data_IF_857428613087
#
_entry.id   IF_857428613087
#
_cell.length_a   1.000
_cell.length_b   1.000
_cell.length_c   1.000
_cell.angle_alpha   90.00
_cell.angle_beta   90.00
_cell.angle_gamma   90.00
#
_symmetry.space_group_name_H-M   'P 1'
#
loop_
_entity.id
_entity.type
_entity.pdbx_description
1 polymer ?
#
# COMPACT_ATOMS: atom_id res chain seq x y z
N UNK A 1 19.71 -7.74 -32.51
CA UNK A 1 19.89 -6.36 -32.68
C UNK A 1 18.13 -5.77 -32.30
N UNK A 2 18.12 -5.65 -31.11
CA UNK A 2 17.02 -5.87 -30.36
C UNK A 2 16.24 -4.82 -29.74
N UNK A 3 14.65 -4.22 -30.33
CA UNK A 3 13.99 -3.41 -30.13
C UNK A 3 13.94 -3.01 -28.36
N UNK A 4 14.96 -3.17 -27.80
CA UNK A 4 15.16 -3.53 -26.08
C UNK A 4 16.04 -1.90 -26.29
N UNK A 5 16.51 -1.21 -26.82
CA UNK A 5 16.53 0.29 -27.34
C UNK A 5 15.84 1.63 -27.16
N UNK A 6 15.09 1.41 -27.97
CA UNK A 6 14.15 2.46 -28.27
C UNK A 6 12.80 2.33 -26.87
N UNK A 7 13.13 1.93 -25.46
CA UNK A 7 12.21 2.80 -24.78
C UNK A 7 11.89 4.34 -24.51
N UNK A 8 11.23 4.61 -25.23
CA UNK A 8 10.92 6.09 -25.16
C UNK A 8 10.17 6.48 -23.74
N UNK A 9 11.52 7.18 -23.02
CA UNK A 9 11.27 7.15 -21.71
C UNK A 9 10.31 8.53 -21.51
N UNK A 10 10.46 9.28 -22.71
CA UNK A 10 9.27 10.36 -23.13
C UNK A 10 7.98 10.35 -23.00
N UNK A 11 8.20 9.26 -23.75
CA UNK A 11 6.89 8.86 -24.11
C UNK A 11 5.79 8.68 -23.11
N UNK A 12 6.11 7.69 -22.01
CA UNK A 12 5.60 7.15 -20.56
C UNK A 12 5.97 8.41 -19.59
N UNK A 13 6.88 9.15 -19.64
CA UNK A 13 7.44 10.18 -18.58
C UNK A 13 7.36 11.25 -19.02
N UNK A 14 6.86 12.07 -19.88
CA UNK A 14 6.75 13.59 -20.66
C UNK A 14 6.65 14.23 -19.19
N UNK A 15 7.04 15.40 -19.47
CA UNK A 15 7.22 16.64 -19.15
C UNK A 15 5.93 16.96 -18.11
N UNK A 16 5.13 16.85 -18.38
CA UNK A 16 3.84 17.11 -17.21
C UNK A 16 3.57 15.92 -16.50
N UNK A 17 4.03 14.69 -16.73
CA UNK A 17 4.47 13.83 -15.22
C UNK A 17 5.72 13.82 -14.74
N UNK A 18 6.34 14.55 -15.10
CA UNK A 18 7.66 14.85 -14.40
C UNK A 18 7.86 15.41 -12.98
N UNK A 19 7.92 14.70 -12.28
CA UNK A 19 8.71 15.15 -10.77
C UNK A 19 9.96 14.24 -10.62
N UNK A 20 10.81 14.35 -9.68
CA UNK A 20 12.03 13.98 -9.50
C UNK A 20 11.18 12.61 -8.65
N UNK A 21 11.29 11.35 -8.82
CA UNK A 21 10.84 10.10 -8.58
C UNK A 21 11.86 9.36 -8.65
N UNK A 22 12.10 8.40 -7.70
CA UNK A 22 12.77 7.22 -8.05
C UNK A 22 12.91 6.56 -8.85
N UNK A 23 13.81 7.06 -10.17
CA UNK A 23 13.59 6.49 -11.11
C UNK A 23 14.66 5.28 -10.81
N UNK A 24 14.29 4.01 -11.23
CA UNK A 24 14.26 2.69 -10.87
C UNK A 24 15.76 2.74 -12.02
N UNK A 25 16.80 3.22 -11.59
CA UNK A 25 18.30 3.15 -12.23
C UNK A 25 18.69 1.58 -12.25
N UNK A 26 17.91 0.54 -13.14
CA UNK A 26 18.33 -0.65 -13.44
C UNK A 26 17.97 -0.38 -15.59
N UNK A 27 19.17 -0.75 -15.66
CA UNK A 27 19.12 -0.76 -17.40
C UNK A 27 18.08 -1.46 -17.88
N UNK A 28 18.01 -1.27 -19.05
CA UNK A 28 17.05 -2.33 -20.22
C UNK A 28 16.26 -3.29 -19.79
N UNK A 29 15.57 -3.96 -18.63
CA UNK A 29 15.06 -4.50 -18.56
C UNK A 29 13.93 -4.39 -17.58
N UNK A 30 13.37 -3.74 -18.12
CA UNK A 30 11.90 -2.79 -16.94
C UNK A 30 11.05 -3.90 -16.54
N UNK A 31 10.68 -4.82 -16.01
CA UNK A 31 10.26 -5.90 -15.69
C UNK A 31 8.42 -5.30 -15.12
N UNK A 32 7.59 -6.11 -15.18
CA UNK A 32 6.14 -6.10 -14.72
C UNK A 32 6.36 -6.65 -12.75
N UNK A 33 6.43 -5.72 -12.04
CA UNK A 33 6.25 -5.93 -11.05
C UNK A 33 5.36 -6.94 -10.03
N UNK A 34 4.53 -7.54 -10.86
CA UNK A 34 3.20 -8.37 -11.03
C UNK A 34 3.82 -9.78 -10.96
N UNK A 35 4.31 -9.67 -12.56
CA UNK A 35 4.80 -11.33 -12.51
C UNK A 35 5.69 -11.40 -13.32
N UNK A 36 7.24 -10.16 -13.44
CA UNK A 36 8.17 -10.41 -13.88
C UNK A 36 8.29 -10.10 -15.47
N UNK A 37 7.59 -10.52 -16.13
CA UNK A 37 7.27 -10.21 -17.48
C UNK A 37 7.51 -9.22 -17.96
N UNK A 38 8.27 -8.32 -19.29
CA UNK A 38 8.66 -7.59 -19.67
C UNK A 38 7.68 -6.14 -19.71
N UNK A 39 7.69 -5.08 -18.80
CA UNK A 39 6.83 -4.21 -18.28
C UNK A 39 6.82 -2.99 -19.98
N UNK A 40 5.29 -2.99 -20.14
CA UNK A 40 4.84 -2.02 -21.47
C UNK A 40 4.18 -0.66 -20.97
N UNK A 41 3.66 -0.93 -19.72
CA UNK A 41 2.95 0.36 -19.07
C UNK A 41 3.24 0.51 -17.67
N UNK A 42 2.76 1.42 -17.01
CA UNK A 42 2.78 1.41 -15.32
C UNK A 42 1.50 2.00 -14.33
N UNK A 43 1.29 1.41 -13.81
CA UNK A 43 0.78 1.36 -12.75
C UNK A 43 1.04 2.40 -11.11
N UNK A 44 0.04 3.01 -10.90
CA UNK A 44 0.22 4.44 -9.92
C UNK A 44 -0.31 3.66 -8.32
N UNK A 45 0.73 4.20 -7.76
CA UNK A 45 0.91 3.84 -6.96
C UNK A 45 0.87 4.47 -5.31
N UNK A 46 -0.52 4.72 -5.04
CA UNK A 46 -1.87 3.91 -5.19
C UNK A 46 -2.10 3.67 -6.26
N UNK A 47 -3.31 2.44 -6.58
CA UNK A 47 -4.41 3.03 -7.94
C UNK A 47 -5.23 4.34 -7.29
N UNK A 48 -5.61 4.52 -8.68
CA UNK A 48 -6.23 5.96 -8.49
C UNK A 48 -7.67 6.14 -8.55
N UNK A 49 -8.46 4.71 -8.46
CA UNK A 49 -9.51 4.16 -7.62
C UNK A 49 -9.76 4.59 -6.56
N UNK A 50 -9.02 4.24 -5.40
CA UNK A 50 -8.76 4.35 -3.84
C UNK A 50 -8.54 6.01 -3.49
N UNK A 51 -8.38 7.21 -4.57
CA UNK A 51 -8.30 8.19 -4.20
C UNK A 51 -9.38 9.10 -5.02
N UNK A 52 -9.44 10.13 -4.33
CA UNK A 52 -10.34 11.66 -4.46
C UNK A 52 -9.19 12.37 -5.56
N UNK A 53 -10.42 12.93 -6.39
CA UNK A 53 -9.68 14.10 -7.23
C UNK A 53 -9.77 15.43 -6.82
N UNK A 54 -9.05 16.39 -7.27
CA UNK A 54 -7.73 16.19 -7.82
C UNK A 54 -6.64 15.10 -7.19
N UNK A 55 -6.11 14.18 -8.04
CA UNK A 55 -4.74 13.38 -7.74
C UNK A 55 -3.59 13.79 -7.27
N UNK A 56 -3.25 13.36 -6.07
CA UNK A 56 -1.93 13.99 -5.85
C UNK A 56 -0.76 14.33 -7.08
N UNK A 57 0.00 15.05 -7.48
CA UNK A 57 0.45 15.61 -8.53
C UNK A 57 1.80 14.29 -8.72
N UNK A 58 2.62 14.10 -7.37
CA UNK A 58 3.97 13.54 -6.92
C UNK A 58 3.42 12.13 -6.93
N UNK A 59 2.03 11.41 -7.38
CA UNK A 59 1.88 9.90 -7.19
C UNK A 59 2.83 9.16 -7.88
N UNK A 60 3.33 8.13 -7.08
CA UNK A 60 4.31 7.63 -7.80
C UNK A 60 3.69 6.26 -8.75
N UNK A 61 4.54 6.10 -9.52
CA UNK A 61 3.72 4.83 -10.31
C UNK A 61 5.11 3.77 -10.78
N UNK A 62 4.98 2.55 -10.85
CA UNK A 62 5.96 1.07 -10.78
C UNK A 62 5.85 1.14 -12.10
N UNK A 63 6.50 -0.40 -12.36
CA UNK A 63 6.60 -0.53 -13.68
C UNK A 63 5.32 -2.10 -13.96
N UNK A 64 4.60 -2.14 -14.88
CA UNK A 64 3.50 -2.93 -15.05
C UNK A 64 3.45 -3.40 -16.58
N UNK A 65 2.71 -4.69 -17.16
CA UNK A 65 2.71 -5.58 -18.27
C UNK A 65 0.94 -5.01 -18.08
N UNK A 66 0.64 -4.68 -19.74
CA UNK A 66 -0.45 -4.20 -19.92
C UNK A 66 -1.93 -5.13 -19.31
N UNK A 67 -1.37 -6.67 -19.20
CA UNK A 67 -1.87 -7.85 -18.88
C UNK A 67 -2.32 -7.59 -17.48
N UNK A 68 -1.23 -7.30 -16.58
CA UNK A 68 -1.59 -7.12 -14.94
C UNK A 68 -2.27 -6.11 -14.43
N UNK A 69 -1.84 -4.81 -15.17
CA UNK A 69 -2.26 -3.43 -15.13
C UNK A 69 -3.79 -3.56 -15.18
N UNK A 70 -4.34 -3.92 -16.40
CA UNK A 70 -5.85 -4.51 -16.70
C UNK A 70 -6.52 -5.37 -15.86
N UNK A 71 -5.79 -6.00 -15.47
CA UNK A 71 -6.08 -7.67 -15.13
C UNK A 71 -6.82 -7.33 -13.53
N UNK A 72 -6.68 -5.95 -13.27
CA UNK A 72 -6.85 -5.71 -11.55
C UNK A 72 -7.81 -4.69 -11.53
N UNK A 73 -8.00 -4.04 -12.64
CA UNK A 73 -9.26 -2.71 -12.89
C UNK A 73 -10.64 -3.60 -12.29
N UNK A 74 -10.96 -4.64 -12.72
CA UNK A 74 -12.80 -5.05 -12.15
C UNK A 74 -12.72 -5.62 -10.70
N UNK A 75 -11.61 -5.95 -10.29
CA UNK A 75 -11.73 -6.22 -8.74
C UNK A 75 -10.95 -4.77 -7.98
N UNK A 76 -10.39 -3.94 -8.38
CA UNK A 76 -10.24 -2.62 -7.81
C UNK A 76 -11.89 -1.68 -7.55
N UNK A 77 -12.52 -1.90 -8.27
CA UNK A 77 -13.53 -1.22 -8.66
C UNK A 77 -14.28 -1.89 -7.60
N UNK A 78 -14.43 -3.55 -7.53
CA UNK A 78 -15.10 -4.02 -6.97
C UNK A 78 -14.80 -3.53 -5.31
N UNK A 79 -13.52 -3.57 -5.26
CA UNK A 79 -13.35 -3.77 -3.65
C UNK A 79 -13.77 -1.94 -3.58
N UNK A 80 -13.47 -1.27 -3.73
CA UNK A 80 -14.04 0.44 -3.83
C UNK A 80 -15.60 0.22 -3.50
N UNK A 81 -16.04 -0.28 -4.43
CA UNK A 81 -17.85 -0.70 -3.98
C UNK A 81 -17.72 -1.01 -2.98
N UNK A 82 -17.30 -2.26 -2.68
CA UNK A 82 -17.77 -3.27 -1.31
C UNK A 82 -17.34 -2.23 -0.42
N UNK A 83 -16.48 -1.25 -0.32
CA UNK A 83 -15.59 -0.17 1.22
C UNK A 83 -16.70 1.25 1.21
N UNK A 84 -17.53 1.68 0.08
CA UNK A 84 -18.27 2.32 -0.32
C UNK A 84 -19.82 1.98 0.16
N UNK A 85 -20.12 0.56 0.47
CA UNK A 85 -21.63 0.27 0.37
C UNK A 85 -21.67 0.02 2.02
N UNK A 86 -20.29 -0.26 2.60
CA UNK A 86 -19.99 -0.74 3.71
C UNK A 86 -20.43 0.99 4.76
N UNK A 87 -19.73 1.78 3.94
CA UNK A 87 -19.15 3.10 4.82
C UNK A 87 -20.90 3.76 4.90
N UNK A 88 -21.40 3.48 3.94
CA UNK A 88 -22.68 4.13 3.39
C UNK A 88 -23.06 3.72 4.71
N UNK A 89 -23.61 2.33 4.63
CA UNK A 89 -24.38 1.28 6.39
C UNK A 89 -24.03 1.85 7.37
N UNK A 90 -23.00 1.93 7.48
CA UNK A 90 -22.35 2.67 9.03
C UNK A 90 -21.93 4.13 8.92
N UNK A 91 -23.29 5.02 7.89
CA UNK A 91 -23.40 6.23 7.91
C UNK A 91 -22.06 7.26 7.69
N UNK A 92 -20.96 6.77 7.42
CA UNK A 92 -19.92 7.00 6.92
C UNK A 92 -20.21 7.70 5.71
N UNK A 93 -19.58 9.20 5.39
CA UNK A 93 -19.66 9.63 4.00
C UNK A 93 -18.89 9.43 3.28
N UNK A 94 -18.63 8.38 2.54
CA UNK A 94 -17.71 7.73 1.94
C UNK A 94 -18.37 8.54 -0.17
N UNK A 95 -17.20 8.57 -0.81
CA UNK A 95 -17.57 9.10 -2.20
C UNK A 95 -17.92 8.08 -3.00
N UNK A 96 -19.06 8.67 -4.02
CA UNK A 96 -19.79 7.18 -4.16
C UNK A 96 -19.59 6.81 -5.67
N UNK A 97 -19.26 5.57 -6.20
CA UNK A 97 -19.20 5.18 -7.73
C UNK A 97 -20.35 4.91 -8.37
N UNK A 98 -20.59 5.23 -9.99
CA UNK A 98 -21.67 4.84 -10.32
C UNK A 98 -21.97 3.35 -10.78
N UNK A 99 -23.53 2.99 -9.76
CA UNK A 99 -24.48 2.22 -9.69
C UNK A 99 -23.83 1.50 -10.70
N UNK A 100 -23.84 1.89 -12.16
CA UNK A 100 -24.59 1.26 -13.42
C UNK A 100 -23.45 0.21 -13.75
N UNK A 101 -22.22 -0.03 -13.38
CA UNK A 101 -21.46 -1.02 -13.06
C UNK A 101 -21.78 -2.51 -12.87
N UNK A 102 -21.15 -3.72 -13.72
CA UNK A 102 -21.43 -4.95 -13.05
C UNK A 102 -20.68 -5.31 -11.82
N UNK A 103 -19.24 -4.51 -11.37
CA UNK A 103 -18.88 -4.86 -10.28
C UNK A 103 -19.59 -3.95 -8.97
N UNK A 104 -19.78 -3.26 -9.07
CA UNK A 104 -20.62 -2.12 -8.76
C UNK A 104 -21.77 -3.01 -8.01
N UNK A 105 -22.42 -3.49 -8.55
CA UNK A 105 -23.67 -3.97 -8.49
C UNK A 105 -23.41 -5.39 -7.56
N UNK A 106 -22.28 -6.27 -8.04
CA UNK A 106 -21.88 -7.22 -7.02
C UNK A 106 -21.56 -6.76 -6.22
N UNK A 107 -20.55 -6.12 -5.97
CA UNK A 107 -20.00 -5.83 -4.46
C UNK A 107 -21.18 -5.19 -3.13
N UNK A 108 -22.34 -4.68 -4.21
CA UNK A 108 -23.41 -4.19 -3.34
C UNK A 108 -24.33 -5.65 -2.63
N UNK A 109 -24.41 -6.33 -3.81
CA UNK A 109 -24.95 -7.53 -3.30
C UNK A 109 -24.29 -8.37 -2.14
N UNK A 110 -22.90 -8.72 -2.56
CA UNK A 110 -21.51 -9.37 -1.46
C UNK A 110 -22.08 -9.30 -0.43
N UNK A 111 -22.36 -7.37 0.06
CA UNK A 111 -22.59 -6.52 0.91
C UNK A 111 -23.85 -6.80 2.04
N UNK A 112 -24.71 -6.90 1.31
CA UNK A 112 -26.11 -6.89 1.57
C UNK A 112 -26.13 -8.41 2.35
N UNK A 113 -25.55 -9.60 1.64
CA UNK A 113 -24.92 -10.87 2.20
C UNK A 113 -24.47 -11.03 3.21
N UNK A 114 -23.87 -10.33 3.58
CA UNK A 114 -22.78 -10.19 4.72
C UNK A 114 -23.64 -9.61 5.89
N UNK A 115 -24.17 -8.42 5.44
CA UNK A 115 -25.22 -7.25 6.73
C UNK A 115 -26.66 -8.77 6.58
N UNK A 116 -26.92 -9.30 5.84
CA UNK A 116 -28.09 -10.19 6.25
C UNK A 116 -27.71 -12.00 7.24
N UNK A 117 -26.31 -12.27 6.82
CA UNK A 117 -25.91 -13.33 7.56
C UNK A 117 -24.89 -12.53 9.24
N UNK A 118 -25.15 -11.51 9.40
CA UNK A 118 -24.46 -10.70 10.39
C UNK A 118 -22.74 -10.91 10.64
N UNK A 119 -21.84 -11.40 9.32
CA UNK A 119 -20.45 -11.64 9.16
C UNK A 119 -20.06 -11.19 7.95
N UNK A 120 -18.99 -10.01 7.97
CA UNK A 120 -18.50 -9.45 7.12
C UNK A 120 -17.60 -11.18 6.76
N UNK A 121 -17.60 -11.65 5.75
CA UNK A 121 -16.34 -13.12 5.36
C UNK A 121 -15.50 -12.17 4.41
N UNK A 122 -14.28 -12.85 4.61
CA UNK A 122 -13.00 -12.62 4.15
C UNK A 122 -13.40 -12.62 2.14
N UNK A 123 -12.81 -11.70 1.71
CA UNK A 123 -13.23 -11.86 0.35
C UNK A 123 -12.04 -11.65 -0.62
N UNK A 124 -11.65 -13.03 -1.49
CA UNK A 124 -10.88 -13.04 -2.31
C UNK A 124 -10.41 -12.04 -2.97
N UNK A 125 -11.05 -11.17 -3.59
CA UNK A 125 -11.09 -9.98 -5.01
C UNK A 125 -10.07 -9.41 -3.93
N UNK A 126 -11.00 -8.71 -2.49
CA UNK A 126 -10.54 -7.79 -1.82
C UNK A 126 -8.84 -8.10 -1.35
N UNK A 127 -8.93 -9.14 -0.96
CA UNK A 127 -7.37 -9.66 -0.58
C UNK A 127 -6.57 -9.78 -1.72
N UNK A 128 -6.83 -9.91 -2.71
CA UNK A 128 -5.73 -10.13 -4.40
C UNK A 128 -5.85 -8.40 -4.19
N UNK A 129 -6.70 -7.26 -4.10
CA UNK A 129 -6.35 -5.87 -4.36
C UNK A 129 -4.85 -5.42 -2.97
N UNK A 130 -5.37 -6.27 -1.69
CA UNK A 130 -4.79 -5.70 -0.72
C UNK A 130 -3.27 -6.25 -1.47
N UNK A 131 -2.84 -7.59 -1.76
CA UNK A 131 -1.58 -8.00 -1.84
C UNK A 131 -1.40 -7.34 -3.39
N UNK A 132 -1.94 -6.62 -4.46
CA UNK A 132 -1.42 -5.47 -5.61
C UNK A 132 -0.93 -4.13 -4.72
N UNK A 133 -1.70 -3.49 -4.25
CA UNK A 133 -1.25 -2.34 -3.01
C UNK A 133 -0.08 -2.61 -2.79
N UNK A 134 0.27 -4.13 -1.73
CA UNK A 134 1.56 -4.13 -0.77
C UNK A 134 2.27 -4.42 -1.94
N UNK A 135 2.35 -4.94 -3.02
CA UNK A 135 3.55 -5.34 -3.69
C UNK A 135 4.32 -4.14 -4.53
N UNK A 136 2.88 -3.01 -4.64
CA UNK A 136 3.25 -1.83 -5.21
C UNK A 136 3.92 -0.91 -4.61
N UNK A 137 3.58 -0.85 -3.24
CA UNK A 137 4.54 0.34 -2.37
C UNK A 137 5.40 -0.41 -1.84
N UNK A 138 6.33 -1.52 -1.79
CA UNK A 138 6.98 -2.37 -1.20
C UNK A 138 7.89 -1.97 -2.38
N UNK A 139 7.62 -2.34 -3.57
CA UNK A 139 8.73 -2.06 -4.60
C UNK A 139 8.93 -0.84 -4.74
N UNK A 140 7.90 0.45 -4.92
CA UNK A 140 8.27 1.67 -4.77
C UNK A 140 9.32 2.08 -3.69
N UNK A 141 8.95 1.73 -2.39
CA UNK A 141 9.86 2.18 -1.37
C UNK A 141 11.09 1.44 -0.91
N UNK A 142 11.41 0.02 -1.12
CA UNK A 142 11.97 -0.78 -0.71
C UNK A 142 12.92 -1.39 -1.98
N UNK A 143 12.59 -0.98 -2.96
CA UNK A 143 13.50 -1.64 -4.66
C UNK A 143 13.57 -3.03 -4.47
N UNK A 144 13.10 -3.93 -3.70
CA UNK A 144 12.67 -5.40 -4.01
C UNK A 144 11.82 -5.44 -4.69
N UNK A 145 12.45 -5.54 -5.95
CA UNK A 145 11.70 -6.30 -7.17
C UNK A 145 11.29 -7.95 -6.40
N UNK A 146 10.15 -8.17 -6.19
CA UNK A 146 9.44 -9.36 -6.05
C UNK A 146 10.18 -10.81 -7.26
N UNK A 147 11.09 -10.46 -7.48
CA UNK A 147 11.58 -10.84 -8.57
C UNK A 147 13.24 -11.40 -8.48
N UNK A 148 13.05 -11.04 -7.29
CA UNK A 148 14.60 -11.20 -6.96
C UNK A 148 14.44 -12.69 -5.81
N UNK A 149 15.12 -13.88 -6.06
CA UNK A 149 15.08 -15.13 -5.72
C UNK A 149 15.09 -15.18 -4.63
N UNK A 150 14.30 -14.05 -3.20
CA UNK A 150 14.46 -14.26 -1.70
C UNK A 150 13.13 -13.67 -1.59
N UNK A 151 12.12 -13.67 -2.09
CA UNK A 151 10.93 -13.32 -2.33
C UNK A 151 9.92 -14.01 -2.41
N UNK A 152 8.69 -14.83 -1.81
CA UNK A 152 8.21 -15.89 -2.23
C UNK A 152 6.76 -14.76 -2.19
N UNK A 153 6.41 -14.47 -4.12
CA UNK A 153 5.20 -13.42 -4.25
C UNK A 153 3.81 -13.85 -3.58
N UNK A 154 3.39 -15.13 -2.48
CA UNK A 154 2.66 -15.34 -2.08
C UNK A 154 3.04 -14.49 -0.74
N UNK A 155 1.56 -14.05 -0.33
CA UNK A 155 1.63 -13.26 0.78
C UNK A 155 1.34 -14.39 1.85
N UNK A 156 2.12 -14.49 3.01
CA UNK A 156 2.47 -15.71 4.18
C UNK A 156 1.01 -14.72 4.90
N UNK A 157 0.61 -13.55 5.26
CA UNK A 157 -1.04 -13.10 5.33
C UNK A 157 -1.38 -12.38 4.91
N UNK A 158 -2.49 -11.88 4.85
CA UNK A 158 -3.79 -11.02 4.24
C UNK A 158 -4.67 -10.62 5.28
N UNK A 159 -4.74 -9.85 6.11
CA UNK A 159 -5.99 -9.29 6.78
C UNK A 159 -6.61 -7.97 6.60
N UNK A 160 -7.84 -7.50 6.72
CA UNK A 160 -8.20 -6.61 6.94
C UNK A 160 -9.37 -6.26 8.13
N UNK A 161 -9.41 -5.12 8.08
CA UNK A 161 -11.05 -4.98 9.24
C UNK A 161 -11.31 -3.66 9.02
N UNK A 162 -12.76 -3.28 9.03
CA UNK A 162 -13.84 -1.55 8.98
C UNK A 162 -13.60 -1.12 9.92
N UNK A 163 -13.56 0.08 10.10
CA UNK A 163 -13.63 1.04 11.61
C UNK A 163 -14.59 0.21 12.70
N UNK A 164 -16.31 0.30 11.83
CA UNK A 164 -16.76 -0.43 13.11
C UNK A 164 -17.24 -1.56 13.78
N UNK A 165 -15.70 -2.48 13.10
CA UNK A 165 -15.94 -3.66 13.66
C UNK A 165 -14.37 -3.91 14.41
N UNK A 166 -14.24 -2.47 14.75
CA UNK A 166 -12.38 -2.42 15.43
C UNK A 166 -12.65 -1.82 16.93
N UNK A 167 -12.11 -2.25 17.63
CA UNK A 167 -12.27 -1.54 19.75
C UNK A 167 -11.30 -0.23 19.04
N UNK A 168 -11.25 0.66 20.43
CA UNK A 168 -10.65 1.76 20.05
C UNK A 168 -9.32 1.86 20.43
N UNK A 169 -8.97 0.63 21.03
CA UNK A 169 -7.42 0.29 21.77
C UNK A 169 -6.47 -0.14 20.33
N UNK A 170 -7.61 -0.87 19.56
CA UNK A 170 -7.06 -1.28 17.76
C UNK A 170 -6.85 -0.55 16.64
N UNK A 171 -7.48 0.00 17.22
CA UNK A 171 -7.25 1.76 16.24
C UNK A 171 -6.01 2.18 16.73
N UNK A 172 -5.94 2.79 17.73
CA UNK A 172 -5.14 3.52 18.54
C UNK A 172 -3.46 2.11 18.04
N UNK A 173 -3.67 1.19 18.25
CA UNK A 173 -2.52 0.62 17.58
C UNK A 173 -2.37 0.66 16.26
N UNK A 174 -3.27 0.49 15.54
CA UNK A 174 -2.50 0.97 14.14
C UNK A 174 -1.97 2.15 13.95
N UNK A 175 -2.16 3.36 14.51
CA UNK A 175 -1.59 4.72 14.61
C UNK A 175 -0.58 4.86 14.81
N UNK A 176 -0.01 3.66 15.47
CA UNK A 176 1.08 3.83 16.42
C UNK A 176 2.45 3.68 15.14
N UNK A 177 3.51 4.68 15.56
CA UNK A 177 5.00 4.98 14.76
C UNK A 177 5.26 3.00 14.97
N UNK A 178 6.14 3.10 13.61
CA UNK A 178 6.53 1.36 13.68
C UNK A 178 8.47 2.18 13.81
N UNK A 179 8.73 0.98 15.35
CA UNK A 179 10.23 1.29 15.34
C UNK A 179 11.31 0.52 14.14
N UNK A 180 12.56 1.33 14.01
CA UNK A 180 13.32 0.76 13.21
C UNK A 180 14.10 0.10 13.69
N UNK A 181 14.47 0.15 15.02
CA UNK A 181 15.93 -0.39 15.52
C UNK A 181 16.51 -1.67 14.91
N UNK A 182 15.70 -2.35 14.33
CA UNK A 182 16.02 -4.35 13.81
C UNK A 182 15.30 -3.83 12.06
N UNK A 183 14.99 -2.81 12.10
CA UNK A 183 14.34 -2.82 10.17
C UNK A 183 15.54 -2.51 9.09
N UNK A 184 15.15 -2.60 7.70
CA UNK A 184 15.93 -2.12 7.11
C UNK A 184 15.63 -1.04 6.68
N UNK A 185 16.38 -0.14 6.49
CA UNK A 185 15.86 1.01 6.35
C UNK A 185 15.38 1.16 4.47
N UNK A 186 14.66 1.82 4.42
CA UNK A 186 14.23 2.17 2.77
C UNK A 186 15.11 2.81 2.32
N UNK A 187 14.93 2.38 0.64
CA UNK A 187 15.97 3.61 -0.21
C UNK A 187 15.58 4.99 0.19
N UNK A 188 16.89 5.70 0.10
CA UNK A 188 17.25 6.88 0.16
C UNK A 188 16.38 7.71 -0.66
N UNK A 189 15.67 8.95 -0.59
CA UNK A 189 14.98 9.58 -1.75
C UNK A 189 13.43 9.02 -1.57
N UNK A 190 12.87 7.80 -1.47
CA UNK A 190 11.78 6.92 -1.51
C UNK A 190 10.89 7.95 -0.05
N UNK A 191 9.96 8.00 -0.44
CA UNK A 191 8.76 8.80 0.42
C UNK A 191 8.74 7.79 1.73
N UNK A 192 9.06 6.31 1.93
CA UNK A 192 9.60 6.22 3.62
C UNK A 192 10.37 6.63 4.43
N UNK A 193 11.40 6.73 3.61
CA UNK A 193 12.96 7.21 4.06
C UNK A 193 12.75 8.31 4.27
N UNK A 194 12.08 9.14 4.20
CA UNK A 194 11.28 10.89 4.63
C UNK A 194 10.84 10.76 5.62
N UNK A 195 10.17 9.86 5.48
CA UNK A 195 9.02 9.87 7.05
C UNK A 195 9.85 8.68 8.59
N UNK A 196 10.73 8.53 8.11
CA UNK A 196 12.09 8.07 9.42
C UNK A 196 11.93 10.02 10.33
N UNK A 197 12.07 9.17 11.72
CA UNK A 197 12.24 10.35 12.49
C UNK A 197 13.14 9.56 13.74
N UNK A 198 14.11 10.75 14.10
CA UNK A 198 14.65 10.29 15.77
C UNK A 198 13.97 11.30 16.44
N UNK A 199 13.10 9.57 17.88
CA UNK A 199 12.23 10.93 18.73
C UNK A 199 12.87 10.21 20.27
N UNK A 200 12.95 11.56 20.76
CA UNK A 200 13.60 11.49 22.50
C UNK A 200 12.71 11.65 23.13
N UNK A 201 12.11 10.35 23.72
CA UNK A 201 11.28 10.33 24.78
C UNK A 201 12.00 10.82 25.67
N UNK A 202 11.15 11.46 26.84
CA UNK A 202 11.67 12.29 28.35
C UNK A 202 11.11 11.43 29.57
N UNK A 203 11.56 10.18 29.78
CA UNK A 203 11.22 9.33 31.35
C UNK A 203 11.58 10.33 32.29
N UNK A 204 10.64 10.56 33.48
CA UNK A 204 11.19 11.10 34.31
C UNK A 204 10.60 10.07 35.41
N UNK A 205 11.44 9.55 36.22
CA UNK A 205 11.81 8.76 37.75
C UNK A 205 10.05 9.20 38.33
N UNK A 206 10.04 8.09 39.08
CA UNK A 206 8.79 8.68 39.99
C UNK A 206 9.29 9.34 41.12
N UNK A 207 9.40 10.77 41.72
CA UNK A 207 10.29 11.49 42.71
C UNK A 207 11.54 11.82 42.34
N UNK A 208 12.11 11.67 40.96
CA UNK A 208 13.20 12.06 40.56
C UNK A 208 12.60 13.34 39.77
N UNK A 209 13.79 14.33 39.52
CA UNK A 209 13.69 15.33 38.83
C UNK A 209 14.57 14.76 37.83
N UNK A 210 15.59 13.83 37.74
CA UNK A 210 16.33 13.51 36.73
C UNK A 210 15.32 12.78 35.66
N UNK A 211 16.02 13.64 33.95
CA UNK A 211 15.20 13.08 32.77
C UNK A 211 16.07 12.33 32.28
N UNK A 212 15.69 10.93 31.70
CA UNK A 212 16.13 10.09 31.08
C UNK A 212 15.63 10.28 29.56
N UNK A 213 16.86 10.62 28.86
CA UNK A 213 16.58 10.42 27.19
C UNK A 213 16.84 9.32 26.85
N UNK A 214 16.65 8.80 25.33
CA UNK A 214 17.14 7.74 24.54
C UNK A 214 16.30 8.06 23.16
N UNK A 215 17.66 8.50 22.37
CA UNK A 215 16.52 8.15 20.77
C UNK A 215 16.33 6.92 20.38
N UNK A 216 15.46 6.90 19.64
CA UNK A 216 15.13 5.56 18.76
C UNK A 216 14.68 6.16 17.80
N UNK A 217 14.83 5.47 16.33
CA UNK A 217 14.23 5.90 15.11
C UNK A 217 12.66 4.76 15.00
N UNK A 218 11.97 5.65 14.29
CA UNK A 218 10.99 5.27 13.76
C UNK A 218 10.35 5.34 13.08
N UNK A 219 9.27 4.97 12.05
CA UNK A 219 8.52 5.49 10.57
C UNK A 219 7.27 5.68 11.00
N UNK A 220 6.99 6.96 10.19
CA UNK A 220 5.10 7.36 10.19
C UNK A 220 5.04 7.25 8.84
N UNK A 221 3.76 7.14 9.26
CA UNK A 221 2.43 7.42 7.65
C UNK A 221 2.49 7.59 7.08
N UNK A 222 2.65 7.51 5.84
CA UNK A 222 2.60 8.30 4.09
C UNK A 222 1.92 8.51 4.00
N UNK A 223 0.56 9.30 4.10
CA UNK A 223 -0.57 10.30 3.84
C UNK A 223 -0.13 10.85 2.32
N UNK A 224 -0.76 9.81 1.20
CA UNK A 224 -0.89 9.40 -0.19
C UNK A 224 -1.92 10.69 -0.23
N UNK A 225 -2.95 11.12 0.25
CA UNK A 225 -4.15 11.99 -0.13
C UNK A 225 -4.80 11.98 1.81
N UNK A 226 -4.89 12.94 2.29
CA UNK A 226 -5.63 13.46 3.98
C UNK A 226 -7.01 12.60 4.21
N UNK A 227 -7.09 11.90 4.69
CA UNK A 227 -8.54 10.99 5.37
C UNK A 227 -8.59 10.45 4.11
N UNK A 228 -7.96 10.10 2.67
CA UNK A 228 -8.58 9.20 1.92
C UNK A 228 -7.59 7.98 2.02
N UNK A 229 -6.51 7.99 2.05
CA UNK A 229 -5.08 7.07 1.51
C UNK A 229 -4.01 7.32 2.10
N UNK A 230 -3.66 6.41 3.22
CA UNK A 230 -1.99 6.37 3.68
C UNK A 230 -2.04 4.90 3.96
N UNK A 231 -0.52 4.66 4.21
CA UNK A 231 0.33 3.26 4.15
C UNK A 231 1.47 3.52 5.29
N UNK A 232 2.24 2.35 5.86
CA UNK A 232 3.64 2.35 6.41
C UNK A 232 3.62 1.36 5.41
N UNK A 233 5.32 0.65 5.28
CA UNK A 233 5.99 -0.37 4.41
C UNK A 233 7.39 -0.52 5.59
N UNK A 234 7.47 -1.51 5.49
CA UNK A 234 8.89 -1.82 6.62
C UNK A 234 9.47 -3.49 6.23
N UNK A 235 11.21 -3.51 6.06
CA UNK A 235 11.23 -4.91 6.64
C UNK A 235 11.93 -5.32 7.99
N UNK A 236 11.24 -6.52 8.19
CA UNK A 236 12.14 -6.60 9.56
C UNK A 236 13.09 -8.06 9.03
N UNK A 237 13.34 -8.63 9.97
CA UNK A 237 14.65 -9.83 9.51
C UNK A 237 13.48 -10.72 8.68
N UNK A 238 12.56 -11.16 8.76
CA UNK A 238 12.02 -12.02 8.18
C UNK A 238 10.73 -11.47 6.98
N UNK A 239 10.04 -10.71 7.44
CA UNK A 239 9.18 -9.93 6.17
C UNK A 239 8.88 -8.87 5.88
N UNK A 240 8.77 -8.80 5.06
CA UNK A 240 8.26 -7.32 4.33
C UNK A 240 6.96 -7.37 4.75
N UNK A 241 6.34 -5.78 5.46
CA UNK A 241 4.77 -5.62 6.16
C UNK A 241 4.49 -4.36 5.36
N UNK A 242 3.33 -4.54 4.83
CA UNK A 242 2.34 -2.99 4.85
C UNK A 242 1.24 -3.36 5.54
N UNK A 243 1.01 -2.21 5.90
CA UNK A 243 -0.73 -1.48 6.65
C UNK A 243 -0.78 -0.59 5.59
N UNK A 244 -2.14 -0.76 5.20
CA UNK A 244 -2.87 0.21 4.54
C UNK A 244 -3.89 0.85 4.95
N UNK A 245 -4.56 1.92 5.01
CA UNK A 245 -5.73 2.42 5.67
C UNK A 245 -6.37 3.59 4.03
N UNK A 246 -7.50 2.89 4.04
CA UNK A 246 -8.26 3.44 2.77
C UNK A 246 -9.59 4.22 3.02
N UNK A 247 -9.98 5.34 2.66
CA UNK A 247 -11.25 6.08 3.38
C UNK A 247 -11.11 6.70 5.01
N UNK A 248 -9.76 6.06 5.90
CA UNK A 248 -10.08 6.09 7.66
C UNK A 248 -10.97 5.22 7.97
N UNK A 249 -11.43 4.28 7.13
CA UNK A 249 -12.31 3.58 7.03
C UNK A 249 -12.30 1.83 7.04
N UNK A 250 -11.46 1.30 5.75
CA UNK A 250 -10.65 0.06 5.67
C UNK A 250 -9.41 0.07 6.42
N UNK A 251 -8.85 -0.58 6.80
CA UNK A 251 -7.37 -1.27 7.68
C UNK A 251 -7.32 -2.68 7.41
N UNK A 252 -6.14 -2.46 6.58
CA UNK A 252 -5.33 -3.65 6.02
C UNK A 252 -4.12 -3.98 5.80
N UNK A 253 -3.48 -5.22 6.47
CA UNK A 253 -2.50 -5.50 6.42
C UNK A 253 -1.84 -7.01 5.84
N UNK A 254 -0.60 -6.47 5.20
CA UNK A 254 -0.04 -7.72 4.06
C UNK A 254 1.48 -8.21 4.60
N UNK A 255 1.59 -9.37 4.86
CA UNK A 255 2.92 -9.08 4.92
C UNK A 255 3.28 -10.71 3.71
N UNK A 256 4.67 -10.66 3.76
CA UNK A 256 5.31 -11.64 2.63
C UNK A 256 6.77 -12.04 3.42
N UNK A 257 7.11 -13.05 3.58
CA UNK A 257 8.08 -13.84 4.04
C UNK A 257 9.11 -13.43 3.15
N UNK A 258 10.38 -13.71 3.98
CA UNK A 258 11.73 -13.99 3.04
C UNK A 258 12.09 -15.35 3.32
N UNK A 259 12.47 -15.84 1.97
CA UNK A 259 12.73 -17.59 2.27
C UNK A 259 14.48 -17.55 2.89
N UNK A 260 15.24 -16.43 2.37
CA UNK A 260 16.66 -16.12 2.75
C UNK A 260 16.99 -15.24 3.79
N UNK A 261 16.69 -14.55 5.22
CA UNK A 261 16.88 -13.60 5.36
C UNK A 261 18.49 -13.27 5.80
N UNK A 262 19.07 -12.19 5.27
CA UNK A 262 20.44 -11.76 6.01
C UNK A 262 20.76 -12.50 7.18
N UNK A 263 22.22 -13.49 7.33
CA UNK A 263 22.73 -13.32 8.42
C UNK A 263 23.22 -12.42 9.55
#
# INVERSE_FOLDING_TARGET
MDDADNFNFNKYWGPDNYRPRVVFERGSDMRCVYCGEPANTREHCPSRVFLAKPYPSDLPVVPACEKCNNGFSSDELYTKAFIEAYGHYCSYRLKTISAERKEVKEAQRKFEECVSSGEIHFDDRIARILIKLAICHMTYELTTGFYTDSWEGVPEYVSYAFRPNMQADEIDSWNEFIPMNDNILPIIGSRAYNHIYVIEPVLLAVGSTEKITFPFTVMDWIDVQENNYRYVCWIDKRHMHVKVVIDEFMYAKVAFRQDNPPE
#
